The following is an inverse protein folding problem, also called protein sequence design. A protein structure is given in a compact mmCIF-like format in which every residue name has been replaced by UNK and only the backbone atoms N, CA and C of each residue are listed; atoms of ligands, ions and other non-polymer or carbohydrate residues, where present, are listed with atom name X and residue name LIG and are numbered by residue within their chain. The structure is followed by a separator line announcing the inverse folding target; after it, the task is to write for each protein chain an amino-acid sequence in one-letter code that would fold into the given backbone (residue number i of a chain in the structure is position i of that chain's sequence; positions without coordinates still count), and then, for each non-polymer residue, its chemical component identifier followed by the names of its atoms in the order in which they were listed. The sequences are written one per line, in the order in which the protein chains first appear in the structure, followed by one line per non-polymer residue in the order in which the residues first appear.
data_IF_141932005343
#
_entry.id   IF_141932005343
#
_cell.length_a   1.000
_cell.length_b   1.000
_cell.length_c   1.000
_cell.angle_alpha   90.00
_cell.angle_beta   90.00
_cell.angle_gamma   90.00
#
_symmetry.space_group_name_H-M   'P 1'
#
loop_
_entity.id
_entity.type
_entity.pdbx_description
1 polymer ?
#
# COMPACT_ATOMS: atom_id res chain seq x y z
N UNK A 1 -20.06 -93.22 8.56
CA UNK A 1 -20.93 -92.15 9.59
C UNK A 1 -19.82 -91.00 9.21
N UNK A 2 -20.28 -90.15 8.67
CA UNK A 2 -21.23 -89.29 7.92
C UNK A 2 -20.95 -88.10 6.90
N UNK A 3 -21.60 -87.56 5.79
CA UNK A 3 -21.52 -86.37 5.42
C UNK A 3 -21.92 -85.40 6.40
N UNK A 4 -20.65 -84.10 6.06
CA UNK A 4 -21.47 -82.64 6.67
C UNK A 4 -20.64 -81.69 5.44
N UNK A 5 -21.39 -81.39 5.10
CA UNK A 5 -21.43 -80.14 4.44
C UNK A 5 -20.22 -79.64 3.85
N UNK A 6 -20.03 -79.68 2.09
CA UNK A 6 -20.24 -78.41 1.43
C UNK A 6 -20.05 -76.56 1.91
N UNK A 7 -19.14 -76.13 1.81
CA UNK A 7 -19.10 -74.96 0.94
C UNK A 7 -17.48 -74.23 0.48
N UNK A 8 -17.20 -74.02 -1.05
CA UNK A 8 -16.38 -73.62 -1.25
C UNK A 8 -15.69 -72.14 -0.46
N UNK A 9 -14.69 -71.97 -0.20
CA UNK A 9 -14.03 -70.60 0.42
C UNK A 9 -14.89 -69.77 -0.05
N UNK A 10 -15.61 -68.90 1.21
CA UNK A 10 -16.61 -67.71 0.21
C UNK A 10 -15.51 -66.54 0.23
N UNK A 11 -16.21 -66.45 -1.49
CA UNK A 11 -14.95 -65.37 -2.47
C UNK A 11 -14.81 -64.28 -1.09
N UNK A 12 -13.72 -64.29 -0.48
CA UNK A 12 -13.48 -63.31 0.34
C UNK A 12 -13.51 -61.55 -0.65
N UNK A 13 -14.72 -61.14 0.09
CA UNK A 13 -15.25 -59.99 -0.60
C UNK A 13 -13.63 -58.96 -0.79
N UNK A 14 -12.67 -58.96 -1.34
CA UNK A 14 -11.42 -58.38 -0.87
C UNK A 14 -12.00 -56.66 -0.78
N UNK A 15 -11.42 -56.42 0.86
CA UNK A 15 -11.90 -54.89 1.24
C UNK A 15 -10.72 -53.93 0.19
N UNK A 16 -11.15 -53.91 -0.51
CA UNK A 16 -10.70 -52.24 -1.24
C UNK A 16 -10.91 -50.79 -0.65
N UNK A 17 -10.98 -50.86 0.82
CA UNK A 17 -10.84 -49.80 1.57
C UNK A 17 -9.62 -49.86 1.43
N UNK A 18 -9.17 -48.09 1.14
CA UNK A 18 -7.65 -48.03 1.13
C UNK A 18 -7.30 -47.65 2.32
N UNK A 19 -6.41 -48.03 3.33
CA UNK A 19 -5.78 -47.75 4.30
C UNK A 19 -5.49 -46.83 4.34
N UNK A 20 -6.32 -45.50 5.46
CA UNK A 20 -6.03 -44.73 5.70
C UNK A 20 -4.13 -43.76 5.76
N UNK A 21 -3.70 -44.20 6.44
CA UNK A 21 -2.30 -44.32 6.24
C UNK A 21 -1.21 -44.11 4.85
N UNK A 22 -1.87 -44.88 3.61
CA UNK A 22 -1.75 -45.07 2.43
C UNK A 22 -2.46 -43.79 1.56
N UNK A 23 -2.88 -43.06 1.72
CA UNK A 23 -4.14 -42.12 1.20
C UNK A 23 -2.91 -40.65 1.01
N UNK A 24 -2.81 -40.89 -0.18
CA UNK A 24 -1.94 -39.62 -0.88
C UNK A 24 -3.14 -38.27 -0.23
N UNK A 25 -2.48 -37.54 0.76
CA UNK A 25 -3.10 -36.47 1.12
C UNK A 25 -2.24 -35.51 0.07
N UNK A 26 -3.35 -34.36 -0.62
CA UNK A 26 -2.57 -33.28 -1.76
C UNK A 26 -3.03 -33.69 -3.04
N UNK A 27 -2.83 -32.53 -3.90
CA UNK A 27 -3.09 -32.36 -5.34
C UNK A 27 -1.56 -32.93 -5.50
N UNK A 28 -1.93 -33.70 -6.95
CA UNK A 28 -0.36 -34.22 -7.60
C UNK A 28 -0.29 -33.07 -8.38
N UNK A 29 1.30 -32.48 -8.45
CA UNK A 29 1.84 -30.89 -9.04
C UNK A 29 1.73 -31.60 -10.84
N UNK A 30 1.97 -32.83 -11.06
CA UNK A 30 1.41 -32.54 -12.78
C UNK A 30 0.07 -32.81 -12.87
N UNK A 31 -1.07 -33.04 -12.45
CA UNK A 31 -2.31 -33.06 -12.27
C UNK A 31 -2.72 -31.84 -12.38
N UNK A 32 -2.21 -30.89 -12.10
CA UNK A 32 -2.59 -29.73 -11.54
C UNK A 32 -2.28 -28.15 -12.57
N UNK A 33 -3.06 -27.27 -12.89
CA UNK A 33 -2.34 -25.82 -12.71
C UNK A 33 -2.30 -25.01 -11.25
N UNK A 34 -1.34 -23.65 -12.00
CA UNK A 34 -1.40 -22.87 -10.84
C UNK A 34 -3.12 -22.84 -10.22
N UNK A 35 -3.78 -22.21 -11.12
CA UNK A 35 -5.56 -21.93 -10.56
C UNK A 35 -5.75 -23.36 -9.59
N UNK A 36 -5.79 -24.09 -10.00
CA UNK A 36 -6.46 -25.75 -9.01
C UNK A 36 -5.93 -25.11 -7.77
N UNK A 37 -3.77 -25.29 -7.73
CA UNK A 37 -3.31 -25.34 -7.13
C UNK A 37 -3.49 -24.11 -5.79
N UNK A 38 -3.66 -22.52 -6.12
CA UNK A 38 -4.09 -22.21 -5.20
C UNK A 38 -5.53 -21.94 -4.87
N UNK A 39 -6.39 -23.07 -5.65
CA UNK A 39 -7.83 -22.90 -4.61
C UNK A 39 -7.89 -23.48 -4.15
N UNK A 40 -6.56 -24.69 -4.08
CA UNK A 40 -7.13 -25.90 -2.74
C UNK A 40 -6.83 -25.33 -1.74
N UNK A 41 -5.27 -24.88 -1.78
CA UNK A 41 -4.94 -23.92 -0.74
C UNK A 41 -5.37 -22.69 -0.39
N UNK A 42 -6.29 -22.00 -0.79
CA UNK A 42 -7.82 -21.19 -0.36
C UNK A 42 -8.51 -22.12 1.00
N UNK A 43 -8.83 -23.12 0.14
CA UNK A 43 -10.28 -23.97 0.78
C UNK A 43 -9.25 -24.44 1.95
N UNK A 44 -8.09 -24.62 1.56
CA UNK A 44 -7.47 -25.76 3.00
C UNK A 44 -7.50 -24.81 4.39
N UNK A 45 -7.19 -23.58 3.51
CA UNK A 45 -6.94 -22.58 4.78
C UNK A 45 -7.99 -22.16 5.61
N UNK A 46 -9.03 -22.24 4.62
CA UNK A 46 -10.58 -21.45 5.09
C UNK A 46 -10.84 -22.66 5.94
N UNK A 47 -11.05 -23.84 5.69
CA UNK A 47 -11.62 -25.07 6.38
C UNK A 47 -10.75 -25.58 7.37
N UNK A 48 -9.71 -25.23 7.49
CA UNK A 48 -8.58 -25.18 9.13
C UNK A 48 -9.23 -23.90 9.76
N UNK A 49 -9.69 -23.00 9.24
CA UNK A 49 -9.59 -21.47 10.27
C UNK A 49 -8.25 -21.12 10.78
N UNK A 50 -7.28 -21.11 9.62
CA UNK A 50 -5.87 -20.78 10.06
C UNK A 50 -6.07 -19.11 10.36
N UNK A 51 -5.72 -19.19 11.44
CA UNK A 51 -5.64 -17.66 11.80
C UNK A 51 -5.44 -16.99 11.38
N UNK A 52 -6.04 -15.81 10.78
CA UNK A 52 -5.38 -14.20 10.70
C UNK A 52 -4.00 -13.98 11.55
N UNK A 53 -3.26 -13.66 10.87
CA UNK A 53 -1.63 -13.15 11.61
C UNK A 53 -2.30 -12.31 12.58
N UNK A 54 -2.07 -12.14 13.71
CA UNK A 54 -2.30 -11.47 14.98
C UNK A 54 -2.13 -9.57 14.64
N UNK A 55 -0.81 -9.41 13.83
CA UNK A 55 -0.43 -8.31 13.27
C UNK A 55 -1.33 -7.69 12.31
N UNK A 56 -1.77 -8.36 11.48
CA UNK A 56 -2.71 -7.99 10.47
C UNK A 56 -4.07 -7.59 10.67
N UNK A 57 -4.56 -7.92 12.04
CA UNK A 57 -6.00 -7.93 12.69
C UNK A 57 -5.68 -6.49 13.34
N UNK A 58 -4.73 -6.22 13.74
CA UNK A 58 -4.16 -4.95 14.73
C UNK A 58 -3.90 -3.86 13.59
N UNK A 59 -3.39 -4.01 12.77
CA UNK A 59 -3.14 -3.00 11.44
C UNK A 59 -4.83 -2.69 11.02
N UNK A 60 -5.68 -3.68 10.78
CA UNK A 60 -6.64 -3.41 10.63
C UNK A 60 -8.03 -2.89 11.18
N UNK A 61 -7.80 -3.20 12.50
CA UNK A 61 -8.29 -2.52 13.66
C UNK A 61 -7.86 -1.19 13.66
N UNK A 62 -6.75 -0.41 13.54
CA UNK A 62 -6.03 0.71 13.37
C UNK A 62 -6.46 1.24 12.52
N UNK A 63 -6.56 0.93 10.96
CA UNK A 63 -6.81 1.69 9.76
C UNK A 63 -8.73 1.50 10.15
N UNK A 64 -9.34 1.02 10.78
CA UNK A 64 -11.14 0.81 10.77
C UNK A 64 -11.09 1.97 11.60
N UNK A 65 -10.49 2.02 13.22
CA UNK A 65 -10.60 3.23 13.64
C UNK A 65 -10.35 4.78 13.46
N UNK A 66 -9.31 4.92 12.48
CA UNK A 66 -8.45 5.77 11.99
C UNK A 66 -9.74 6.39 11.07
N UNK A 67 -10.15 5.56 9.86
CA UNK A 67 -11.22 5.78 8.70
C UNK A 67 -12.59 6.32 9.36
N UNK A 68 -12.95 5.96 10.65
CA UNK A 68 -14.22 6.30 11.58
C UNK A 68 -14.22 7.47 11.60
N UNK A 69 -12.73 8.10 12.82
CA UNK A 69 -12.57 8.92 13.65
C UNK A 69 -12.92 9.60 11.87
N UNK A 70 -11.94 9.74 11.32
CA UNK A 70 -12.06 10.87 10.25
C UNK A 70 -13.14 11.20 9.32
N UNK A 71 -14.01 10.13 8.70
CA UNK A 71 -14.81 10.02 7.68
C UNK A 71 -16.18 9.49 8.22
N UNK A 72 -16.12 8.92 9.39
CA UNK A 72 -17.51 8.84 10.29
C UNK A 72 -17.98 6.94 10.29
N UNK A 73 -17.45 6.96 9.07
CA UNK A 73 -17.93 5.26 8.71
C UNK A 73 -16.91 4.16 8.82
N UNK A 74 -17.35 3.29 9.36
CA UNK A 74 -16.33 2.04 10.05
C UNK A 74 -16.51 0.97 8.75
N UNK A 75 -14.99 1.07 8.29
CA UNK A 75 -15.40 0.04 7.14
C UNK A 75 -15.52 -1.43 7.12
N UNK A 76 -15.94 -2.16 7.10
CA UNK A 76 -15.19 -3.72 6.97
C UNK A 76 -14.42 -4.12 6.73
N UNK A 77 -13.45 -5.13 6.69
CA UNK A 77 -12.06 -5.57 6.69
C UNK A 77 -11.72 -5.60 4.98
N UNK A 78 -12.95 -6.52 4.38
CA UNK A 78 -12.81 -6.86 3.30
C UNK A 78 -13.51 -5.69 2.21
N UNK A 79 -13.48 -4.48 2.49
CA UNK A 79 -14.05 -3.05 2.00
C UNK A 79 -12.42 -2.17 2.04
N UNK A 80 -11.78 -2.55 2.96
CA UNK A 80 -10.22 -1.87 3.18
C UNK A 80 -9.67 -2.91 2.13
N UNK A 81 -9.80 -4.14 1.97
CA UNK A 81 -8.53 -4.76 1.47
C UNK A 81 -8.95 -4.76 0.07
N UNK A 82 -10.19 -4.33 -0.48
CA UNK A 82 -10.46 -4.12 -1.90
C UNK A 82 -9.67 -2.45 -2.42
N UNK A 83 -10.33 -1.49 -1.94
CA UNK A 83 -9.34 -0.29 -1.20
C UNK A 83 -8.47 -0.05 -1.95
N UNK A 84 -7.05 -0.80 -1.03
CA UNK A 84 -6.48 -0.76 -1.87
C UNK A 84 -5.38 -1.15 -3.00
N UNK A 85 -6.58 -2.06 -3.60
CA UNK A 85 -6.03 -2.39 -5.65
C UNK A 85 -7.35 -1.53 -5.86
N UNK A 86 -7.62 -0.11 -5.58
CA UNK A 86 -7.62 0.67 -6.87
C UNK A 86 -6.96 1.00 -7.26
N UNK A 87 -7.58 1.01 -8.73
CA UNK A 87 -6.66 1.54 -9.92
C UNK A 87 -5.94 2.89 -9.89
N UNK A 88 -6.76 3.31 -8.87
CA UNK A 88 -5.93 5.11 -9.09
C UNK A 88 -4.01 4.57 -8.06
N UNK A 89 -4.36 4.06 -7.30
CA UNK A 89 -2.89 3.45 -6.46
C UNK A 89 -2.01 3.09 -7.97
N UNK A 90 -0.72 3.38 -8.02
CA UNK A 90 0.20 2.63 -8.58
C UNK A 90 0.41 0.81 -7.78
N UNK A 91 1.02 -0.09 -8.48
CA UNK A 91 0.89 -1.41 -8.09
C UNK A 91 2.31 -1.72 -7.51
N UNK A 92 3.38 -0.79 -7.18
CA UNK A 92 4.03 -0.64 -6.06
C UNK A 92 3.98 -0.15 -5.14
N UNK A 93 3.02 0.79 -4.86
CA UNK A 93 2.29 1.58 -3.80
C UNK A 93 1.17 0.65 -2.96
N UNK A 94 0.69 0.04 -3.97
CA UNK A 94 -0.60 -1.37 -3.66
C UNK A 94 0.26 -2.24 -2.82
N UNK A 95 1.40 -2.86 -3.25
CA UNK A 95 2.35 -3.75 -2.84
C UNK A 95 3.15 -3.57 -1.32
N UNK A 96 2.84 -2.28 -1.12
CA UNK A 96 3.37 -1.72 -0.25
C UNK A 96 2.41 -1.38 0.72
N UNK A 97 1.44 -0.72 0.52
CA UNK A 97 0.48 -0.77 1.77
C UNK A 97 -0.31 -2.15 1.92
N UNK A 98 -0.40 -3.14 1.13
CA UNK A 98 -0.83 -4.32 1.73
C UNK A 98 0.30 -5.54 2.68
N UNK A 99 1.54 -4.79 1.97
CA UNK A 99 2.84 -5.48 2.95
C UNK A 99 2.59 -4.59 4.16
N UNK A 100 2.31 -3.26 4.79
CA UNK A 100 2.26 -2.27 5.81
C UNK A 100 1.13 -3.13 6.74
N UNK A 101 -0.42 -3.21 6.05
CA UNK A 101 -1.21 -4.25 6.32
C UNK A 101 -1.15 -5.43 7.04
N UNK A 102 -0.62 -5.89 5.92
CA UNK A 102 0.04 -7.33 6.88
C UNK A 102 0.96 -7.49 7.85
N UNK A 103 2.01 -6.03 8.53
CA UNK A 103 3.09 -6.45 9.25
C UNK A 103 4.46 -7.33 8.28
N UNK A 104 4.37 -7.72 6.95
CA UNK A 104 5.32 -8.62 6.20
C UNK A 104 6.79 -7.88 5.98
N UNK A 105 7.01 -6.49 6.71
CA UNK A 105 8.21 -6.01 6.62
C UNK A 105 9.31 -5.99 7.60
N UNK A 106 10.34 -6.53 7.35
CA UNK A 106 11.13 -7.22 8.06
C UNK A 106 11.95 -5.48 8.95
N UNK A 107 11.53 -5.31 10.04
CA UNK A 107 12.01 -3.83 11.00
C UNK A 107 11.71 -4.41 12.27
N UNK A 108 12.50 -3.62 13.12
CA UNK A 108 12.27 -3.07 14.63
C UNK A 108 12.56 -4.79 15.12
N UNK A 109 11.57 -5.18 15.73
CA UNK A 109 11.29 -6.72 16.65
C UNK A 109 12.09 -8.09 16.11
N UNK A 110 11.99 -7.85 14.98
CA UNK A 110 12.29 -8.81 13.54
C UNK A 110 13.85 -9.03 13.77
N UNK A 111 14.35 -7.97 13.54
CA UNK A 111 16.41 -7.78 13.74
C UNK A 111 16.93 -7.82 15.26
N UNK A 112 15.69 -7.81 16.19
CA UNK A 112 16.34 -7.70 17.98
C UNK A 112 16.27 -9.20 17.84
N UNK A 113 15.38 -10.03 17.29
CA UNK A 113 15.56 -11.48 17.56
C UNK A 113 17.40 -12.77 16.98
N UNK A 114 17.87 -11.60 15.76
CA UNK A 114 18.80 -12.41 15.27
C UNK A 114 19.80 -11.71 15.99
N UNK A 115 20.81 -13.05 16.11
CA UNK A 115 22.19 -12.15 16.78
C UNK A 115 23.17 -11.87 15.96
N UNK A 116 23.85 -10.46 16.69
CA UNK A 116 24.65 -9.73 15.42
C UNK A 116 23.78 -8.32 14.21
N UNK A 117 22.73 -8.87 14.32
CA UNK A 117 22.17 -8.42 13.60
C UNK A 117 20.82 -6.58 14.38
N UNK A 118 21.01 -6.66 15.67
CA UNK A 118 19.83 -6.31 16.53
C UNK A 118 19.99 -4.72 16.47
N UNK A 119 21.09 -4.25 15.76
CA UNK A 119 21.40 -2.43 15.17
C UNK A 119 20.38 -2.49 14.47
N UNK A 120 19.86 -3.32 13.34
CA UNK A 120 18.88 -3.13 12.32
C UNK A 120 17.60 -3.29 12.91
N UNK A 121 17.41 -3.45 14.02
CA UNK A 121 15.91 -3.41 14.65
C UNK A 121 16.15 -1.72 15.40
N UNK A 122 16.79 -0.99 15.47
CA UNK A 122 16.85 0.49 15.82
C UNK A 122 16.92 1.26 14.90
N UNK A 123 16.11 2.33 15.09
CA UNK A 123 16.04 3.63 14.09
C UNK A 123 17.50 4.54 14.45
N UNK A 124 18.16 4.58 13.57
CA UNK A 124 19.86 5.05 13.00
C UNK A 124 20.13 6.62 13.80
N UNK A 125 18.01 7.32 13.95
CA UNK A 125 18.73 8.34 14.04
C UNK A 125 18.00 9.18 15.35
N UNK A 126 16.99 8.10 15.98
CA UNK A 126 17.13 8.39 17.70
C UNK A 126 16.78 6.88 18.58
N UNK A 127 17.55 5.97 17.94
CA UNK A 127 17.59 4.73 18.46
C UNK A 127 16.68 4.41 19.30
N UNK A 128 15.20 4.78 18.72
CA UNK A 128 13.76 3.69 19.15
C UNK A 128 13.75 2.26 18.87
N UNK A 129 12.94 1.52 18.96
CA UNK A 129 12.86 0.19 18.52
C UNK A 129 11.82 0.74 17.05
N UNK A 130 12.42 0.40 15.36
CA UNK A 130 11.49 0.84 14.60
C UNK A 130 10.70 0.04 14.13
N UNK A 131 9.37 0.73 14.21
CA UNK A 131 8.17 0.20 13.82
C UNK A 131 8.07 0.82 12.31
N UNK A 132 6.69 0.42 11.84
CA UNK A 132 6.31 1.17 10.19
C UNK A 132 5.72 2.79 10.85
N UNK A 133 5.18 2.52 11.64
CA UNK A 133 3.91 3.99 11.94
C UNK A 133 5.43 5.00 12.78
N UNK A 134 7.13 4.30 13.43
CA UNK A 134 7.90 5.24 13.52
C UNK A 134 8.59 5.81 12.77
N UNK A 135 8.93 5.11 11.21
CA UNK A 135 9.29 5.26 10.07
C UNK A 135 8.35 6.24 9.20
N UNK A 136 7.31 6.29 9.40
CA UNK A 136 6.16 6.96 8.32
C UNK A 136 5.89 8.26 8.76
N UNK A 137 5.74 8.33 10.27
CA UNK A 137 4.96 9.11 10.90
C UNK A 137 5.56 9.89 12.63
N UNK A 138 6.07 9.25 12.93
CA UNK A 138 6.69 9.39 14.40
C UNK A 138 7.98 9.94 14.77
N UNK A 139 9.26 8.87 14.18
CA UNK A 139 10.45 9.70 14.07
C UNK A 139 10.49 10.88 14.37
N UNK A 140 11.12 11.48 15.32
CA UNK A 140 11.11 13.37 15.33
C UNK A 140 12.39 13.46 14.34
N UNK A 141 13.34 13.12 14.55
CA UNK A 141 14.37 13.01 14.00
C UNK A 141 14.71 12.96 12.52
N UNK A 142 13.26 12.30 11.68
CA UNK A 142 14.03 12.12 10.44
C UNK A 142 13.64 13.11 9.40
N UNK A 143 14.57 13.77 8.73
CA UNK A 143 14.67 14.23 7.52
C UNK A 143 13.47 14.06 6.62
N UNK A 144 13.38 12.94 6.38
CA UNK A 144 12.49 12.49 5.17
C UNK A 144 11.27 12.92 5.71
N UNK A 145 10.77 12.52 7.35
CA UNK A 145 9.33 13.20 7.85
C UNK A 145 8.75 14.59 7.42
N UNK A 146 10.30 15.27 8.46
CA UNK A 146 9.97 16.57 8.43
C UNK A 146 9.94 17.58 7.12
N UNK A 147 10.51 16.55 6.01
CA UNK A 147 10.23 17.36 4.72
C UNK A 147 8.72 17.32 4.14
N UNK A 148 8.72 15.39 3.53
CA UNK A 148 7.56 15.19 2.76
C UNK A 148 6.39 15.38 3.16
N UNK A 149 6.27 15.67 4.90
CA UNK A 149 4.41 15.73 5.10
C UNK A 149 4.59 17.20 5.05
N UNK A 150 4.97 18.22 5.34
CA UNK A 150 5.06 19.47 5.10
C UNK A 150 4.71 19.90 3.70
N UNK A 151 5.23 19.17 2.80
CA UNK A 151 5.22 19.35 1.20
C UNK A 151 3.85 18.67 1.22
N UNK A 152 3.16 17.51 1.38
CA UNK A 152 2.17 17.11 0.99
C UNK A 152 0.84 17.79 1.84
N UNK A 153 1.20 18.26 2.66
CA UNK A 153 0.66 19.77 3.58
C UNK A 153 0.01 20.86 2.61
N UNK A 154 1.09 21.16 2.69
CA UNK A 154 1.25 22.59 1.66
C UNK A 154 0.34 21.96 0.17
N UNK A 155 0.70 21.39 -0.58
CA UNK A 155 0.20 21.18 -1.48
C UNK A 155 -1.25 21.23 -1.82
N UNK A 156 -1.80 20.27 -0.51
CA UNK A 156 -3.57 20.21 -0.10
C UNK A 156 -4.29 21.56 0.09
N UNK A 157 -3.06 22.16 1.10
CA UNK A 157 -3.83 23.82 1.18
C UNK A 157 -3.78 24.21 0.21
N UNK A 158 -3.40 24.40 -0.76
CA UNK A 158 -3.22 25.52 -1.82
C UNK A 158 -4.97 25.19 -2.18
N UNK A 159 -5.57 24.14 -1.85
CA UNK A 159 -7.36 24.14 -2.51
C UNK A 159 -7.98 24.90 -1.12
N UNK A 160 -7.38 25.57 -0.01
CA UNK A 160 -8.23 26.13 0.78
C UNK A 160 -8.79 25.31 1.65
N UNK A 161 -8.41 23.94 1.99
CA UNK A 161 -8.85 22.91 2.95
C UNK A 161 -7.76 22.53 3.64
N UNK A 162 -8.44 22.25 5.00
CA UNK A 162 -7.24 22.02 6.17
C UNK A 162 -6.83 20.41 5.84
N UNK A 163 -5.30 20.13 6.18
CA UNK A 163 -5.38 18.66 6.02
C UNK A 163 -5.28 17.98 7.24
N UNK A 164 -5.91 16.83 7.34
CA UNK A 164 -6.47 16.24 8.40
C UNK A 164 -4.94 15.99 9.03
N UNK A 165 -5.04 16.00 10.64
CA UNK A 165 -4.26 15.01 11.21
C UNK A 165 -3.63 13.97 10.95
N UNK A 166 -2.48 13.71 10.52
CA UNK A 166 -2.13 12.14 9.93
C UNK A 166 -1.56 11.13 10.81
N UNK A 167 -2.80 10.18 11.23
CA UNK A 167 -1.92 9.06 11.57
C UNK A 167 -1.26 7.66 10.82
N UNK A 168 -1.09 6.58 11.52
CA UNK A 168 -0.37 5.37 10.82
C UNK A 168 -2.00 4.96 10.28
N UNK A 169 -2.99 4.79 11.03
CA UNK A 169 -4.26 4.10 10.85
C UNK A 169 -4.53 5.11 9.51
N UNK A 170 -4.67 6.08 9.24
CA UNK A 170 -5.03 7.14 8.16
C UNK A 170 -4.05 6.60 7.40
N UNK A 171 -2.98 6.56 7.19
CA UNK A 171 -2.39 6.30 5.78
C UNK A 171 -2.59 4.64 5.72
N UNK A 172 -2.89 3.71 6.21
CA UNK A 172 -3.01 2.40 6.23
C UNK A 172 -5.25 2.52 5.32
N UNK A 173 -5.26 3.39 5.99
CA UNK A 173 -7.09 3.78 5.22
C UNK A 173 -7.03 4.75 4.39
N UNK A 174 -6.29 5.34 3.77
CA UNK A 174 -6.43 6.64 2.76
C UNK A 174 -7.30 6.54 1.62
N UNK A 175 -6.77 5.35 1.17
CA UNK A 175 -7.75 4.46 0.10
C UNK A 175 -9.31 4.67 0.09
N UNK A 176 -9.55 4.82 1.32
CA UNK A 176 -10.88 5.20 1.77
C UNK A 176 -11.43 6.11 2.19
N UNK A 177 -10.43 7.47 2.12
CA UNK A 177 -11.02 8.96 2.33
C UNK A 177 -12.40 8.96 1.83
N UNK A 178 -13.01 9.85 2.34
CA UNK A 178 -14.42 10.18 1.94
C UNK A 178 -14.92 11.80 2.87
N UNK A 179 -14.24 13.00 2.27
CA UNK A 179 -14.56 13.91 2.39
C UNK A 179 -16.06 14.34 1.11
N UNK A 180 -16.60 14.89 2.38
CA UNK A 180 -17.93 15.70 1.29
C UNK A 180 -18.32 17.16 2.09
N UNK A 181 -19.13 17.34 0.92
CA UNK A 181 -19.72 18.62 1.32
C UNK A 181 -20.97 19.01 1.05
N UNK A 182 -21.99 19.26 1.65
CA UNK A 182 -23.48 19.33 1.53
C UNK A 182 -24.00 17.67 1.12
N UNK A 183 -23.35 16.85 1.85
CA UNK A 183 -23.66 15.64 1.79
C UNK A 183 -23.33 14.73 0.07
N UNK A 184 -22.59 15.52 -0.91
CA UNK A 184 -21.50 14.99 -1.87
C UNK A 184 -20.40 14.85 -1.36
N UNK A 185 -20.26 13.65 -2.07
CA UNK A 185 -18.75 13.23 -2.11
C UNK A 185 -17.75 14.23 -3.01
N UNK A 186 -16.18 14.60 -2.33
CA UNK A 186 -15.87 15.49 -3.34
C UNK A 186 -15.13 14.34 -4.18
N UNK A 187 -15.26 13.54 -5.28
CA UNK A 187 -14.15 12.95 -5.47
C UNK A 187 -12.86 13.18 -6.48
N UNK A 188 -12.77 14.38 -6.47
CA UNK A 188 -10.93 14.83 -6.52
C UNK A 188 -10.30 15.02 -5.18
N UNK A 189 -10.80 15.58 -4.21
CA UNK A 189 -10.54 15.74 -2.68
C UNK A 189 -10.07 14.22 -2.46
N UNK A 190 -11.24 13.25 -2.72
CA UNK A 190 -10.98 12.25 -2.23
C UNK A 190 -9.78 11.61 -2.90
N UNK A 191 -9.66 11.91 -3.97
CA UNK A 191 -8.62 11.16 -4.90
C UNK A 191 -7.25 11.53 -4.84
N UNK A 192 -6.87 13.10 -4.55
CA UNK A 192 -5.61 13.24 -4.25
C UNK A 192 -5.19 13.31 -2.81
N UNK A 193 -6.31 13.03 -2.04
CA UNK A 193 -5.80 12.87 -0.55
C UNK A 193 -5.13 12.09 -0.72
N UNK A 194 -5.88 10.21 -1.09
CA UNK A 194 -5.38 9.16 -1.05
C UNK A 194 -4.07 9.37 -2.17
N UNK A 195 -4.15 10.00 -2.95
CA UNK A 195 -2.47 10.24 -3.84
C UNK A 195 -1.14 10.73 -2.89
N UNK A 196 -1.68 11.96 -2.59
CA UNK A 196 -0.34 12.77 -1.77
C UNK A 196 0.17 11.77 -0.12
N UNK A 197 -0.71 11.52 0.53
CA UNK A 197 -0.86 10.09 1.76
C UNK A 197 -0.09 9.05 1.17
N UNK A 198 -0.72 8.41 0.00
CA UNK A 198 0.47 6.73 0.12
C UNK A 198 1.56 6.72 -0.79
N UNK A 199 1.75 8.34 -1.76
CA UNK A 199 3.02 8.55 -2.35
C UNK A 199 3.79 9.39 -1.36
N UNK A 200 3.70 10.23 -0.31
CA UNK A 200 4.24 10.49 0.38
C UNK A 200 5.27 9.36 1.52
N UNK A 201 4.40 8.56 1.46
CA UNK A 201 4.67 7.31 2.65
C UNK A 201 5.20 6.14 1.64
N UNK A 202 5.29 5.99 0.44
CA UNK A 202 5.68 4.98 0.04
C UNK A 202 7.20 5.64 -0.42
N UNK A 203 7.52 7.03 -0.66
CA UNK A 203 8.59 7.79 -0.98
C UNK A 203 9.34 7.67 0.48
N UNK A 204 8.62 8.20 1.96
CA UNK A 204 9.78 7.95 2.81
C UNK A 204 10.10 6.95 3.12
N UNK A 205 9.27 5.41 3.15
CA UNK A 205 9.59 4.42 2.85
C UNK A 205 10.87 3.90 2.15
N UNK A 206 10.65 4.16 0.98
CA UNK A 206 11.93 4.27 -0.05
C UNK A 206 12.96 5.03 0.44
N UNK A 207 12.96 6.09 0.75
CA UNK A 207 14.57 7.18 1.14
C UNK A 207 14.70 6.11 2.55
N UNK A 208 13.98 6.34 3.62
CA UNK A 208 14.68 5.05 4.54
C UNK A 208 15.20 3.91 3.64
N UNK A 209 14.27 2.97 3.20
CA UNK A 209 15.43 2.06 2.85
C UNK A 209 16.73 1.96 2.29
N UNK A 210 16.55 3.07 1.09
CA UNK A 210 17.83 3.55 0.59
C UNK A 210 18.84 3.54 1.07
N UNK A 211 18.82 4.36 2.33
CA UNK A 211 19.50 5.10 3.54
C UNK A 211 19.95 3.92 4.35
N UNK A 212 18.96 3.32 4.99
CA UNK A 212 19.21 2.23 5.92
C UNK A 212 20.07 1.09 5.72
N UNK A 213 19.59 0.48 3.92
CA UNK A 213 19.77 -0.93 3.76
C UNK A 213 21.33 -0.23 2.96
N UNK A 214 21.19 0.49 1.78
CA UNK A 214 22.12 0.35 1.09
C UNK A 214 23.69 1.57 1.03
N UNK A 215 23.51 2.37 2.54
CA UNK A 215 24.66 3.49 2.82
C UNK A 215 24.81 3.41 4.39
N UNK A 216 23.85 3.01 4.87
CA UNK A 216 24.16 3.00 6.51
C UNK A 216 24.86 3.77 7.46
N UNK A 217 25.32 5.36 7.14
CA UNK A 217 25.64 6.31 7.56
C UNK A 217 25.17 7.31 7.69
N UNK A 218 25.27 8.16 8.55
CA UNK A 218 24.54 9.47 9.06
C UNK A 218 25.02 10.62 8.18
N UNK A 219 26.24 10.68 7.45
CA UNK A 219 26.57 11.44 5.99
C UNK A 219 25.75 11.04 5.05
N UNK A 220 25.66 10.00 5.14
CA UNK A 220 24.80 9.49 3.37
C UNK A 220 23.48 9.66 3.17
N UNK A 221 22.82 10.95 4.49
CA UNK A 221 21.49 10.96 4.65
C UNK A 221 21.09 12.18 3.40
N UNK A 222 20.28 11.61 2.41
CA UNK A 222 19.84 13.28 1.44
C UNK A 222 19.41 14.55 1.98
N UNK A 223 20.37 15.07 1.61
CA UNK A 223 19.90 16.63 1.57
C UNK A 223 18.15 16.94 2.13
N UNK A 224 17.47 18.10 2.77
CA UNK A 224 15.87 18.39 2.82
C UNK A 224 16.23 18.88 1.30
N UNK A 225 17.13 19.13 0.36
CA UNK A 225 16.61 19.69 -0.95
C UNK A 225 16.53 18.11 -1.84
N UNK A 226 17.29 17.62 -1.84
CA UNK A 226 17.23 16.23 -1.90
C UNK A 226 15.56 15.99 -1.97
N UNK A 227 15.28 15.30 -0.82
CA UNK A 227 14.17 14.89 -0.59
C UNK A 227 13.11 15.90 -0.83
N UNK A 228 12.99 17.13 -0.75
CA UNK A 228 11.87 18.15 -1.31
C UNK A 228 11.93 17.59 -3.06
N UNK A 229 12.95 17.45 -3.43
CA UNK A 229 12.90 17.32 -5.28
C UNK A 229 12.99 16.06 -5.61
N UNK A 230 13.02 15.31 -4.79
CA UNK A 230 12.50 13.63 -5.22
C UNK A 230 11.03 13.41 -4.50
N UNK A 231 10.05 14.19 -3.73
CA UNK A 231 8.82 14.45 -3.61
C UNK A 231 8.29 15.15 -4.81
N UNK A 232 8.54 16.40 -5.35
CA UNK A 232 7.98 17.14 -6.38
C UNK A 232 8.26 16.25 -7.45
N UNK A 233 9.27 15.70 -7.90
CA UNK A 233 9.27 14.67 -9.18
C UNK A 233 8.52 13.50 -9.16
N UNK A 234 7.93 12.57 -7.73
CA UNK A 234 7.15 11.81 -7.34
C UNK A 234 5.67 12.26 -7.37
N UNK A 235 5.13 13.52 -7.06
CA UNK A 235 3.93 13.57 -7.47
C UNK A 235 4.17 14.55 -8.77
N UNK A 236 4.62 15.17 -9.58
CA UNK A 236 4.43 15.46 -10.67
C UNK A 236 4.37 14.36 -11.52
N UNK A 237 5.18 13.01 -11.40
CA UNK A 237 5.33 11.78 -12.21
C UNK A 237 3.67 11.38 -12.30
N UNK A 238 3.25 11.50 -11.29
CA UNK A 238 2.20 11.35 -10.83
C UNK A 238 0.64 12.24 -11.44
N UNK A 239 0.74 13.39 -11.52
CA UNK A 239 0.03 14.18 -12.31
C UNK A 239 0.26 13.58 -13.86
N UNK A 240 1.47 13.53 -14.48
CA UNK A 240 1.82 12.47 -15.38
C UNK A 240 1.32 11.57 -16.01
N UNK A 241 1.63 10.72 -15.08
CA UNK A 241 0.76 9.63 -15.57
C UNK A 241 -1.30 9.69 -15.32
N UNK A 242 -1.30 10.25 -14.28
CA UNK A 242 -3.28 10.72 -14.77
C UNK A 242 -3.46 11.33 -15.63
N UNK A 243 -2.70 12.24 -16.36
CA UNK A 243 -3.01 13.09 -17.75
C UNK A 243 -2.72 12.11 -18.49
N UNK A 244 -2.10 11.07 -18.69
CA UNK A 244 -1.87 10.05 -19.98
C UNK A 244 -2.97 9.00 -19.58
N UNK A 245 -2.99 8.96 -18.74
CA UNK A 245 -4.41 7.44 -18.58
C UNK A 245 -5.77 7.94 -19.05
N UNK A 246 -5.55 9.26 -19.28
CA UNK A 246 -7.05 10.22 -19.85
C UNK A 246 -7.40 9.42 -21.10
N UNK A 247 -6.05 9.03 -22.14
CA UNK A 247 -6.41 8.83 -23.10
C UNK A 247 -7.07 7.56 -24.22
N UNK A 248 -8.08 7.64 -24.19
CA UNK A 248 -9.05 6.67 -24.90
C UNK A 248 -8.89 6.00 -25.58
N UNK A 249 -8.46 5.93 -26.76
CA UNK A 249 -7.51 5.87 -27.96
C UNK A 249 -7.05 4.18 -27.65
N UNK A 250 -5.98 5.00 -26.37
CA UNK A 250 -5.28 3.82 -26.11
C UNK A 250 -5.31 3.34 -24.92
N UNK A 251 -6.36 3.52 -24.03
CA UNK A 251 -7.14 3.21 -22.66
C UNK A 251 -8.24 2.46 -23.43
N UNK A 252 -9.28 3.07 -24.14
CA UNK A 252 -10.47 2.18 -23.95
C UNK A 252 -11.47 2.57 -22.89
N UNK A 253 -11.97 1.48 -22.46
CA UNK A 253 -12.81 1.25 -21.26
C UNK A 253 -12.37 1.62 -19.85
N UNK A 254 -10.72 1.53 -19.95
CA UNK A 254 -10.07 1.83 -18.67
C UNK A 254 -9.61 2.93 -18.16
N UNK A 255 -9.56 4.17 -19.34
CA UNK A 255 -9.17 5.14 -18.94
C UNK A 255 -9.87 6.37 -17.81
N UNK A 256 -9.24 7.27 -17.72
CA UNK A 256 -9.39 7.69 -16.66
C UNK A 256 -10.79 9.14 -17.46
N UNK A 257 -11.65 9.24 -16.66
CA UNK A 257 -12.58 10.61 -17.22
C UNK A 257 -11.65 12.09 -17.09
N UNK A 258 -11.23 12.82 -17.62
CA UNK A 258 -10.59 13.88 -17.99
C UNK A 258 -11.03 14.78 -16.77
N UNK A 259 -12.58 14.96 -16.22
CA UNK A 259 -13.54 15.48 -15.54
C UNK A 259 -12.47 15.09 -14.05
N UNK A 260 -12.21 14.27 -13.58
CA UNK A 260 -11.83 13.57 -12.53
C UNK A 260 -10.51 14.21 -12.60
N UNK A 261 -9.90 14.09 -13.41
CA UNK A 261 -7.87 14.38 -13.11
C UNK A 261 -8.06 16.08 -13.21
N UNK A 262 -8.96 16.57 -13.42
CA UNK A 262 -9.26 18.03 -13.57
C UNK A 262 -9.34 18.57 -12.23
N UNK A 263 -10.71 17.57 -11.87
CA UNK A 263 -10.93 17.83 -9.89
C UNK A 263 -10.00 17.76 -9.35
N UNK A 264 -9.10 16.12 -9.45
CA UNK A 264 -8.25 15.92 -8.76
C UNK A 264 -7.06 17.27 -8.12
N UNK A 265 -6.43 17.82 -9.74
CA UNK A 265 -5.47 18.88 -9.34
C UNK A 265 -5.55 20.17 -9.38
N UNK A 266 -7.07 20.54 -9.52
CA UNK A 266 -7.36 21.89 -9.75
C UNK A 266 -7.16 22.42 -8.37
N UNK A 267 -6.54 23.70 -8.35
CA UNK A 267 -5.81 24.61 -7.21
C UNK A 267 -4.31 24.24 -6.82
N UNK A 268 -3.59 23.12 -7.51
CA UNK A 268 -2.70 22.65 -6.85
C UNK A 268 -1.22 22.76 -8.18
N UNK A 269 -2.41 23.33 -9.33
CA UNK A 269 -0.83 23.42 -10.56
C UNK A 269 -0.08 24.95 -10.18
N UNK A 270 0.77 24.64 -11.10
CA UNK A 270 1.79 26.07 -11.12
C UNK A 270 1.00 26.72 -12.35
N UNK A 271 1.10 28.23 -11.97
CA UNK A 271 0.20 28.99 -12.57
C UNK A 271 -0.75 28.86 -13.46
N UNK A 272 -1.76 28.30 -11.92
CA UNK A 272 -3.32 27.48 -12.61
C UNK A 272 -3.98 28.80 -13.50
N UNK A 273 -4.36 30.14 -13.18
CA UNK A 273 -5.35 30.79 -14.15
C UNK A 273 -4.51 31.08 -15.56
N UNK A 274 -3.15 30.65 -15.53
CA UNK A 274 -2.82 30.56 -17.28
C UNK A 274 -3.16 29.73 -17.56
N UNK A 275 -3.83 28.28 -17.28
CA UNK A 275 -3.84 27.15 -17.72
C UNK A 275 -5.90 27.77 -18.50
N UNK A 276 -6.01 27.00 -19.28
CA UNK A 276 -7.13 26.59 -19.42
C UNK A 276 -7.94 25.42 -18.79
N UNK A 277 -8.90 25.71 -18.32
CA UNK A 277 -10.11 24.98 -18.17
C UNK A 277 -9.90 23.64 -18.49
N UNK A 278 -9.08 23.20 -19.76
CA UNK A 278 -9.14 21.97 -20.00
C UNK A 278 -7.40 21.76 -20.19
N UNK A 279 -6.37 21.62 -19.30
CA UNK A 279 -5.29 21.34 -19.44
C UNK A 279 -4.80 20.41 -19.62
N UNK A 280 -5.11 19.23 -19.76
CA UNK A 280 -4.97 18.13 -19.73
C UNK A 280 -3.98 17.69 -20.88
N UNK A 281 -3.96 17.83 -22.22
CA UNK A 281 -3.30 18.08 -23.51
C UNK A 281 -2.10 18.88 -23.15
N UNK A 282 -2.06 20.36 -22.45
CA UNK A 282 -1.00 21.45 -22.92
C UNK A 282 0.20 20.76 -22.04
N UNK A 283 1.41 21.02 -22.85
CA UNK A 283 2.98 20.86 -22.07
C UNK A 283 3.16 21.32 -20.86
N UNK A 284 4.41 21.32 -19.81
CA UNK A 284 4.66 21.83 -18.95
C UNK A 284 3.86 21.68 -17.90
N UNK A 285 2.19 21.34 -17.74
CA UNK A 285 1.78 21.55 -16.70
C UNK A 285 2.45 20.76 -15.30
N UNK A 286 2.82 21.19 -14.38
CA UNK A 286 3.52 20.79 -13.11
C UNK A 286 2.31 21.41 -11.77
N UNK A 287 2.76 20.98 -10.77
CA UNK A 287 2.29 21.05 -9.48
C UNK A 287 2.94 22.08 -8.93
N UNK A 288 2.38 23.23 -7.94
CA UNK A 288 3.16 24.58 -7.81
C UNK A 288 3.78 24.48 -6.98
N UNK A 289 4.24 23.17 -6.13
CA UNK A 289 5.40 23.25 -5.40
C UNK A 289 6.63 22.52 -6.76
N UNK A 290 7.59 23.90 -6.26
CA UNK A 290 8.63 23.85 -7.66
C UNK A 290 9.99 23.18 -6.80
N UNK A 291 10.81 22.58 -7.87
CA UNK A 291 12.07 21.86 -6.75
C UNK A 291 13.04 22.80 -6.72
N UNK A 292 13.90 23.09 -5.69
CA UNK A 292 14.76 23.68 -5.14
C UNK A 292 16.17 23.27 -6.05
N UNK A 293 16.72 24.78 -6.33
CA UNK A 293 18.30 24.29 -7.13
C UNK A 293 19.45 23.69 -5.89
N UNK A 294 19.78 22.54 -6.41
CA UNK A 294 21.59 22.10 -5.66
C UNK A 294 22.27 23.45 -5.28
N UNK A 295 22.97 23.37 -4.47
CA UNK A 295 23.37 24.20 -3.85
C UNK A 295 24.74 24.24 -4.85
N UNK A 296 25.28 25.56 -5.39
CA UNK A 296 26.77 25.86 -6.61
C UNK A 296 26.75 25.71 -7.33
N UNK A 297 25.44 25.44 -8.11
CA UNK A 297 25.46 26.25 -9.72
C UNK A 297 24.82 27.92 -9.54
N UNK A 298 25.61 28.88 -9.81
CA UNK A 298 25.76 30.27 -10.17
C UNK A 298 24.91 30.24 -11.27
N UNK A 299 23.89 31.46 -11.45
CA UNK A 299 23.14 31.69 -12.83
C UNK A 299 24.53 31.96 -14.13
#
# INVERSE_FOLDING_TARGET
MAKLALSPPSTSVVDKSLDPRFSIRGLRLSAGSQRSFHRALITHHITNRMETNRRTNINLAIAQHAVRSMWGSTPQAADLWKSIRDKDIPVKVRNFLWKCLHGCYKIGEHWLKIPSYETRGLCLLCGEIESMSHILIECPRSPFIATIWPLAERLWSMRGSNWPTLSFGIILGASRADFRRNGKKLKGDNRLFKTLTLESAHLIWKLRCDWVINKGTLESIPSNDEIHNRWVHAVNLRLKFDRLQTDVQRYGSKALKQDLVLQTWRGTLLNEENLPDNWIWKSGVLVGITPRRPPGRGR
#
